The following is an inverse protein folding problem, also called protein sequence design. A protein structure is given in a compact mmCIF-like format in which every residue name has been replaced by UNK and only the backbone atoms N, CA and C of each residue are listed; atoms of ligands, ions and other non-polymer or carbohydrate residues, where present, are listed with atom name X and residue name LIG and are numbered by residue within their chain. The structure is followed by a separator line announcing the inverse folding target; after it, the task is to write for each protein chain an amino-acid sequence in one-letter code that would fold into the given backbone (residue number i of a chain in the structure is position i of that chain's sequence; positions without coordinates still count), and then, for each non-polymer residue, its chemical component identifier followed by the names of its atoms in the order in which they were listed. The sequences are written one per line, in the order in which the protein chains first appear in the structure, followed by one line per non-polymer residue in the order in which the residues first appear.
data_IF_075836190345
#
_entry.id   IF_075836190345
#
_cell.length_a   1.000
_cell.length_b   1.000
_cell.length_c   1.000
_cell.angle_alpha   90.00
_cell.angle_beta   90.00
_cell.angle_gamma   90.00
#
_symmetry.space_group_name_H-M   'P 1'
#
loop_
_entity.id
_entity.type
_entity.pdbx_description
1 polymer ?
#
# COMPACT_ATOMS: atom_id res chain seq x y z
N UNK A 1 18.92 29.46 -70.02
CA UNK A 1 19.11 30.54 -69.91
C UNK A 1 19.52 30.82 -68.13
N UNK A 2 21.18 31.09 -68.21
CA UNK A 2 21.67 32.07 -68.47
C UNK A 2 21.47 33.32 -67.71
N UNK A 3 22.40 34.10 -66.94
CA UNK A 3 24.11 33.79 -66.22
C UNK A 3 23.97 34.71 -65.35
N UNK A 4 24.78 34.34 -64.31
CA UNK A 4 26.12 35.20 -63.93
C UNK A 4 26.24 36.63 -63.48
N UNK A 5 26.98 36.81 -62.92
CA UNK A 5 28.50 37.14 -62.30
C UNK A 5 28.64 38.28 -61.01
N UNK A 6 29.56 37.39 -60.23
CA UNK A 6 30.94 38.00 -60.05
C UNK A 6 31.50 39.48 -59.96
N UNK A 7 32.06 40.00 -58.58
CA UNK A 7 33.23 40.25 -58.79
C UNK A 7 33.58 41.12 -57.52
N UNK A 8 34.32 40.39 -56.96
CA UNK A 8 35.71 40.91 -56.07
C UNK A 8 36.00 41.66 -55.27
N UNK A 9 36.61 41.36 -54.47
CA UNK A 9 37.50 42.17 -53.21
C UNK A 9 38.45 43.52 -54.10
N UNK A 10 39.53 44.06 -53.20
CA UNK A 10 40.21 43.53 -52.25
C UNK A 10 40.40 44.87 -50.78
N UNK A 11 40.99 44.27 -50.05
CA UNK A 11 42.82 45.02 -49.04
C UNK A 11 42.80 45.84 -48.40
N UNK A 12 42.97 46.55 -47.26
CA UNK A 12 44.17 46.57 -46.61
C UNK A 12 44.45 47.38 -45.71
N UNK A 13 44.68 47.34 -44.51
CA UNK A 13 45.97 46.88 -43.60
C UNK A 13 45.99 47.89 -42.34
N UNK A 14 46.38 46.76 -41.32
CA UNK A 14 47.73 47.11 -40.50
C UNK A 14 47.68 48.38 -39.93
N UNK A 15 47.79 48.61 -38.48
CA UNK A 15 48.37 49.26 -37.66
C UNK A 15 48.19 49.11 -35.89
N UNK A 16 49.34 48.21 -35.50
CA UNK A 16 50.20 48.14 -34.23
C UNK A 16 49.39 48.44 -32.99
N UNK A 17 49.20 47.59 -31.94
CA UNK A 17 49.67 47.65 -30.21
C UNK A 17 50.48 49.19 -30.04
N UNK A 18 50.00 49.52 -28.52
CA UNK A 18 50.61 48.56 -27.58
C UNK A 18 50.12 48.96 -26.09
N UNK A 19 50.25 47.96 -25.29
CA UNK A 19 50.52 47.75 -23.63
C UNK A 19 50.22 47.75 -22.75
N UNK A 20 50.13 46.45 -21.99
CA UNK A 20 49.80 46.72 -20.85
C UNK A 20 48.67 48.04 -19.35
N UNK A 21 47.90 46.97 -18.77
CA UNK A 21 48.03 47.14 -17.12
C UNK A 21 47.28 45.72 -16.47
N UNK A 22 48.25 45.17 -15.73
CA UNK A 22 47.75 43.68 -15.48
C UNK A 22 46.39 44.13 -13.94
N UNK A 23 45.60 43.60 -13.78
CA UNK A 23 44.79 43.75 -13.05
C UNK A 23 44.80 42.30 -12.07
N UNK A 24 44.39 42.33 -10.72
CA UNK A 24 44.71 41.05 -10.23
C UNK A 24 43.80 39.95 -10.16
N UNK A 25 44.56 38.62 -9.92
CA UNK A 25 43.62 37.78 -9.66
C UNK A 25 42.40 37.61 -8.51
N UNK A 26 41.13 38.16 -8.73
CA UNK A 26 40.53 37.16 -7.58
C UNK A 26 40.37 35.84 -7.31
N UNK A 27 41.10 35.75 -5.88
CA UNK A 27 41.05 34.08 -5.60
C UNK A 27 39.56 33.15 -5.59
N UNK A 28 39.65 32.10 -6.01
CA UNK A 28 38.68 31.82 -4.85
C UNK A 28 37.06 31.37 -5.17
N UNK A 29 36.65 30.63 -5.83
CA UNK A 29 35.15 30.01 -5.93
C UNK A 29 35.47 28.85 -5.49
N UNK A 30 34.93 29.22 -3.93
CA UNK A 30 34.19 28.45 -2.93
C UNK A 30 33.16 27.55 -3.85
N UNK A 31 33.80 26.05 -4.68
CA UNK A 31 33.46 25.29 -4.64
C UNK A 31 32.06 24.98 -3.35
N UNK A 32 30.81 25.14 -3.48
CA UNK A 32 30.01 24.54 -2.40
C UNK A 32 29.43 22.89 -2.60
N UNK A 33 30.47 22.22 -2.09
CA UNK A 33 30.10 20.85 -2.12
C UNK A 33 28.92 20.54 -1.34
N UNK A 34 28.19 20.44 -1.83
CA UNK A 34 26.70 19.98 -1.52
C UNK A 34 26.79 18.24 -1.03
N UNK A 35 26.90 18.21 0.06
CA UNK A 35 27.18 17.10 0.93
C UNK A 35 26.03 16.67 0.53
N UNK A 36 25.48 15.50 -0.75
CA UNK A 36 24.53 15.22 -0.61
C UNK A 36 24.35 13.92 0.02
N UNK A 37 24.08 13.55 1.65
CA UNK A 37 23.54 12.75 2.34
C UNK A 37 23.17 11.29 1.71
N UNK A 38 23.08 10.26 1.33
CA UNK A 38 22.61 9.03 1.49
C UNK A 38 20.96 8.75 1.90
N UNK A 39 20.93 9.91 3.28
CA UNK A 39 19.72 9.98 4.03
C UNK A 39 18.59 10.02 3.07
N UNK A 40 18.47 10.47 1.95
CA UNK A 40 17.61 11.46 1.07
C UNK A 40 16.29 10.16 0.76
N UNK A 41 16.92 9.32 -0.39
CA UNK A 41 16.17 8.27 -0.88
C UNK A 41 14.97 7.64 0.20
N UNK A 42 15.48 6.92 1.37
CA UNK A 42 14.62 6.72 2.14
C UNK A 42 13.25 7.25 2.48
N UNK A 43 13.88 8.12 2.91
CA UNK A 43 12.59 9.47 3.32
C UNK A 43 11.56 9.70 2.14
N UNK A 44 12.05 10.03 1.20
CA UNK A 44 11.08 10.59 0.25
C UNK A 44 10.07 9.22 -0.28
N UNK A 45 10.53 8.23 -0.07
CA UNK A 45 10.02 6.82 -0.42
C UNK A 45 8.63 6.69 0.40
N UNK A 46 9.27 7.24 1.72
CA UNK A 46 8.10 6.78 3.15
C UNK A 46 7.45 7.99 3.12
N UNK A 47 7.82 9.46 2.44
CA UNK A 47 6.94 10.57 2.43
C UNK A 47 5.92 10.44 1.30
N UNK A 48 5.97 9.44 0.11
CA UNK A 48 5.85 9.24 -0.69
C UNK A 48 3.99 8.40 -0.49
N UNK A 49 4.63 7.00 0.21
CA UNK A 49 4.01 6.45 0.76
C UNK A 49 2.27 6.71 1.89
N UNK A 50 2.98 7.51 2.74
CA UNK A 50 2.03 8.59 3.36
C UNK A 50 1.56 9.43 2.83
N UNK A 51 1.84 10.21 1.88
CA UNK A 51 0.97 10.48 0.85
C UNK A 51 -0.02 9.96 0.17
N UNK A 52 0.16 8.79 -0.17
CA UNK A 52 -0.71 8.07 -1.26
C UNK A 52 -1.87 7.43 -0.15
N UNK A 53 -1.13 6.99 0.92
CA UNK A 53 -2.56 7.03 2.16
C UNK A 53 -3.38 8.09 2.49
N UNK A 54 -2.86 9.29 2.74
CA UNK A 54 -3.89 10.51 2.89
C UNK A 54 -4.81 10.69 1.57
N UNK A 55 -4.16 9.97 0.19
CA UNK A 55 -4.98 10.19 -0.60
C UNK A 55 -5.97 9.52 -1.08
N UNK A 56 -5.58 7.93 -0.41
CA UNK A 56 -6.32 7.01 -0.60
C UNK A 56 -7.76 7.16 0.72
N UNK A 57 -7.64 7.73 1.06
CA UNK A 57 -8.79 7.81 2.56
C UNK A 57 -9.37 9.04 2.19
N UNK A 58 -9.09 10.13 1.56
CA UNK A 58 -9.51 10.91 1.12
C UNK A 58 -10.76 11.20 -0.48
N UNK A 59 -9.96 10.89 -1.19
CA UNK A 59 -10.25 10.57 -2.17
C UNK A 59 -10.77 9.00 -2.78
N UNK A 60 -10.88 8.19 -2.13
CA UNK A 60 -10.50 6.79 -2.62
C UNK A 60 -9.92 6.36 -3.77
N UNK A 61 -10.05 4.84 -3.96
CA UNK A 61 -8.96 4.30 -4.76
C UNK A 61 -9.21 5.30 -6.34
N UNK A 62 -10.54 5.78 -6.74
CA UNK A 62 -10.47 6.71 -7.82
C UNK A 62 -9.38 8.49 -8.17
N UNK A 63 -9.56 8.07 -7.01
CA UNK A 63 -8.81 9.25 -6.84
C UNK A 63 -7.07 8.96 -6.42
N UNK A 64 -6.90 7.98 -6.15
CA UNK A 64 -5.24 7.47 -6.15
C UNK A 64 -4.73 7.65 -7.67
N UNK A 65 -3.50 8.86 -8.01
CA UNK A 65 -3.11 9.05 -8.86
C UNK A 65 -1.23 9.15 -8.58
N UNK A 66 -0.32 8.98 -9.10
CA UNK A 66 0.95 9.28 -8.79
C UNK A 66 0.87 10.82 -9.05
N UNK A 67 -0.14 11.28 -10.09
CA UNK A 67 0.17 13.15 -10.04
C UNK A 67 -0.05 13.62 -8.29
N UNK A 68 -1.58 12.86 -8.06
CA UNK A 68 -2.37 13.42 -6.90
C UNK A 68 -1.32 13.21 -5.48
N UNK A 69 -0.69 11.91 -5.68
CA UNK A 69 0.55 11.59 -4.66
C UNK A 69 1.61 12.74 -4.51
N UNK A 70 2.14 13.16 -5.80
CA UNK A 70 3.39 13.75 -5.87
C UNK A 70 2.80 14.90 -5.32
N UNK A 71 1.29 16.11 -5.59
CA UNK A 71 1.05 17.02 -5.38
C UNK A 71 0.65 17.11 -4.03
N UNK A 72 0.44 15.67 -3.11
CA UNK A 72 0.28 15.87 -1.66
C UNK A 72 1.47 15.71 -1.16
N UNK A 73 2.12 15.18 -1.62
CA UNK A 73 3.76 15.08 -0.56
C UNK A 73 4.45 16.44 -1.47
N UNK A 74 3.99 16.99 -2.04
CA UNK A 74 4.76 18.55 -2.53
C UNK A 74 6.46 18.46 -3.26
N UNK A 75 6.00 17.43 -4.04
CA UNK A 75 7.03 16.90 -4.59
C UNK A 75 7.10 16.94 -5.91
N UNK A 76 8.07 16.85 -7.02
CA UNK A 76 7.64 16.84 -8.52
C UNK A 76 7.01 15.55 -9.08
N UNK A 77 6.21 15.84 -10.07
CA UNK A 77 4.93 14.68 -10.67
C UNK A 77 6.13 13.36 -10.81
N UNK A 78 7.69 13.74 -11.19
CA UNK A 78 8.67 12.53 -12.22
C UNK A 78 8.76 11.57 -10.48
N UNK A 79 8.70 12.23 -9.16
CA UNK A 79 9.30 11.73 -8.36
C UNK A 79 8.46 9.44 -8.41
N UNK A 80 7.30 9.69 -7.68
CA UNK A 80 6.53 8.80 -7.68
C UNK A 80 6.75 7.73 -8.76
N UNK A 81 7.19 7.99 -9.79
CA UNK A 81 7.18 7.09 -11.43
C UNK A 81 8.79 6.54 -10.87
N UNK A 82 9.97 7.37 -10.28
CA UNK A 82 11.08 7.53 -10.08
C UNK A 82 11.08 5.97 -8.88
N UNK A 83 10.41 6.06 -7.93
CA UNK A 83 10.29 5.06 -6.87
C UNK A 83 9.64 3.92 -7.05
N UNK A 84 8.54 4.03 -7.29
CA UNK A 84 7.56 2.82 -7.82
C UNK A 84 7.28 2.49 -8.69
N UNK A 85 8.06 2.98 -10.23
CA UNK A 85 7.92 2.88 -11.69
C UNK A 85 6.50 3.06 -11.94
N UNK A 86 4.99 2.99 -11.65
CA UNK A 86 3.69 3.27 -12.07
C UNK A 86 2.45 2.98 -10.75
N UNK A 87 1.83 3.24 -11.64
CA UNK A 87 0.48 3.50 -9.96
C UNK A 87 0.00 2.05 -9.58
N UNK A 88 0.64 0.86 -10.40
CA UNK A 88 0.35 -0.31 -9.86
C UNK A 88 1.64 -0.60 -9.15
N UNK A 89 2.75 -0.52 -8.79
CA UNK A 89 4.23 -0.29 -8.18
C UNK A 89 3.52 0.34 -6.88
N UNK A 90 3.38 1.49 -6.84
CA UNK A 90 2.70 2.73 -5.77
C UNK A 90 2.14 1.51 -4.95
N UNK A 91 0.39 1.26 -5.47
CA UNK A 91 -0.53 0.37 -5.01
C UNK A 91 -0.34 -0.67 -4.31
N UNK A 92 0.79 -1.27 -4.66
CA UNK A 92 0.84 -2.52 -4.26
C UNK A 92 2.06 -2.77 -3.20
N UNK A 93 2.74 -1.61 -3.07
CA UNK A 93 3.42 -1.04 -1.76
C UNK A 93 2.75 -0.69 -0.89
N UNK A 94 1.83 0.15 -1.21
CA UNK A 94 0.50 0.74 -0.17
C UNK A 94 -0.34 -0.58 0.48
N UNK A 95 -0.33 -1.77 -0.58
CA UNK A 95 -1.20 -2.84 0.22
C UNK A 95 -0.43 -3.77 0.84
N UNK A 96 0.75 -3.70 0.70
CA UNK A 96 1.65 -4.07 1.34
C UNK A 96 1.66 -4.08 2.95
N UNK A 97 1.54 -2.27 3.52
CA UNK A 97 1.85 -1.49 4.79
C UNK A 97 0.36 -1.94 4.97
N UNK A 98 -0.36 -1.99 3.64
CA UNK A 98 -2.16 -2.34 4.92
C UNK A 98 -2.18 -3.73 5.23
N UNK A 99 -1.60 -5.41 4.58
CA UNK A 99 -1.60 -6.24 5.09
C UNK A 99 -0.50 -6.16 6.59
N UNK A 100 0.38 -5.74 6.27
CA UNK A 100 1.40 -5.61 7.44
C UNK A 100 0.53 -5.08 8.49
N UNK A 101 -0.09 -4.27 8.77
CA UNK A 101 -0.46 -3.48 9.77
C UNK A 101 -1.82 -4.20 10.17
N UNK A 102 -2.70 -5.08 9.06
CA UNK A 102 -3.88 -6.41 9.21
C UNK A 102 -3.48 -7.47 9.98
N UNK A 103 -2.22 -8.25 9.46
CA UNK A 103 -1.43 -8.82 10.50
C UNK A 103 -1.13 -8.72 11.75
N UNK A 104 -0.42 -7.28 12.22
CA UNK A 104 -0.35 -7.23 13.09
C UNK A 104 -1.60 -7.22 13.82
N UNK A 105 -2.67 -6.55 13.98
CA UNK A 105 -3.69 -6.32 14.35
C UNK A 105 -4.43 -7.59 14.59
N UNK A 106 -4.40 -8.94 13.85
CA UNK A 106 -4.92 -10.14 14.05
C UNK A 106 -4.07 -10.55 15.19
N UNK A 107 -2.62 -10.71 15.61
CA UNK A 107 -2.06 -11.26 16.51
C UNK A 107 -2.17 -10.55 17.66
N UNK A 108 -2.69 -9.73 17.60
CA UNK A 108 -2.96 -8.95 18.95
C UNK A 108 -3.89 -9.56 19.73
N UNK A 109 -4.73 -10.36 18.91
CA UNK A 109 -5.89 -11.09 19.85
C UNK A 109 -5.66 -12.02 20.22
N UNK A 110 -4.49 -12.85 19.66
CA UNK A 110 -3.92 -14.39 20.16
C UNK A 110 -3.31 -14.47 22.15
N UNK A 111 -3.65 -13.24 22.58
CA UNK A 111 -3.76 -12.95 23.98
C UNK A 111 -4.44 -13.24 24.92
N UNK A 112 -5.82 -13.87 24.15
CA UNK A 112 -6.95 -13.80 24.92
C UNK A 112 -7.30 -15.41 25.59
N UNK A 113 -7.77 -14.96 26.88
CA UNK A 113 -7.38 -16.44 27.64
C UNK A 113 -8.11 -17.47 27.53
N UNK A 114 -9.11 -17.62 27.06
CA UNK A 114 -10.11 -18.97 26.68
C UNK A 114 -10.24 -18.96 25.03
N UNK A 115 -10.89 -20.20 24.67
CA UNK A 115 -10.61 -20.43 23.28
C UNK A 115 -12.00 -20.11 22.52
N UNK A 116 -13.19 -19.38 23.18
CA UNK A 116 -14.45 -19.24 23.34
C UNK A 116 -13.72 -17.91 22.62
N UNK A 117 -13.30 -16.48 23.80
CA UNK A 117 -12.72 -15.54 23.38
C UNK A 117 -11.79 -15.56 22.09
N UNK A 118 -10.79 -16.55 22.02
CA UNK A 118 -9.78 -16.58 20.66
C UNK A 118 -10.84 -16.75 19.26
N UNK A 119 -11.63 -17.77 19.78
CA UNK A 119 -12.46 -17.87 18.62
C UNK A 119 -13.63 -16.84 17.92
N UNK A 120 -13.42 -15.23 18.73
CA UNK A 120 -14.29 -13.95 18.80
C UNK A 120 -13.21 -13.07 18.54
N UNK A 121 -12.50 -13.40 19.44
CA UNK A 121 -11.79 -11.80 18.81
C UNK A 121 -10.91 -11.79 17.57
N UNK A 122 -10.50 -12.36 16.83
CA UNK A 122 -10.11 -12.00 15.82
C UNK A 122 -10.73 -12.07 14.59
N UNK A 123 -12.02 -12.57 14.48
CA UNK A 123 -12.85 -12.31 13.20
C UNK A 123 -13.45 -10.47 13.85
N UNK A 124 -14.01 -10.37 15.43
CA UNK A 124 -13.76 -8.95 15.46
C UNK A 124 -13.00 -8.01 15.41
N UNK A 125 -11.92 -8.20 15.25
CA UNK A 125 -10.46 -7.74 15.23
C UNK A 125 -10.36 -7.22 13.24
N UNK A 126 -10.77 -8.19 13.10
CA UNK A 126 -10.63 -8.58 11.26
C UNK A 126 -12.21 -6.82 10.96
N UNK A 127 -13.28 -7.42 11.03
CA UNK A 127 -14.33 -6.59 10.95
C UNK A 127 -13.51 -4.73 11.39
N UNK A 128 -12.84 -4.79 12.86
CA UNK A 128 -13.06 -3.34 13.37
C UNK A 128 -11.71 -2.83 12.26
N UNK A 129 -11.06 -3.77 11.64
CA UNK A 129 -9.94 -3.38 11.05
C UNK A 129 -10.39 -2.65 9.63
N UNK A 130 -10.90 -3.10 9.54
CA UNK A 130 -12.19 -3.16 7.64
C UNK A 130 -13.00 -2.00 8.05
N UNK A 131 -13.12 -1.57 9.52
CA UNK A 131 -14.28 -0.36 9.23
C UNK A 131 -13.43 0.81 9.80
N UNK A 132 -12.68 0.13 10.41
CA UNK A 132 -11.18 1.51 10.59
C UNK A 132 -10.87 2.21 9.72
N UNK A 133 -10.05 1.02 8.48
CA UNK A 133 -9.70 1.68 7.00
C UNK A 133 -10.30 1.05 5.80
N UNK A 134 -11.07 1.54 5.98
CA UNK A 134 -12.24 0.79 4.45
C UNK A 134 -11.37 0.88 3.33
N UNK A 135 -11.15 2.07 2.85
CA UNK A 135 -10.59 2.38 1.62
C UNK A 135 -9.07 1.45 1.88
N UNK A 136 -8.39 1.07 2.74
CA UNK A 136 -7.13 0.56 2.69
C UNK A 136 -7.69 -1.08 2.33
N UNK A 137 -8.72 -1.35 3.12
CA UNK A 137 -8.43 -3.21 3.36
C UNK A 137 -9.54 -3.07 1.98
N UNK A 138 -10.52 -2.36 0.98
CA UNK A 138 -10.39 -2.41 -0.34
C UNK A 138 -9.70 -2.50 -0.92
N UNK A 139 -8.23 -1.46 -0.89
CA UNK A 139 -6.92 -2.02 -1.92
C UNK A 139 -6.50 -2.91 -1.39
N UNK A 140 -6.16 -3.90 -0.49
CA UNK A 140 -5.67 -4.82 -0.27
C UNK A 140 -5.97 -6.08 -0.82
N UNK A 141 -7.23 -6.40 -1.01
CA UNK A 141 -8.19 -7.19 -1.69
C UNK A 141 -8.66 -7.08 -3.39
N UNK A 142 -7.89 -5.94 -3.89
CA UNK A 142 -8.32 -5.53 -5.06
C UNK A 142 -7.67 -6.07 -6.22
N UNK A 143 -6.95 -7.16 -6.57
CA UNK A 143 -5.99 -8.08 -7.12
C UNK A 143 -5.75 -7.86 -8.30
N UNK A 144 -6.89 -7.33 -9.32
CA UNK A 144 -6.72 -6.79 -10.52
C UNK A 144 -5.66 -5.53 -10.86
N UNK A 145 -5.25 -5.30 -9.47
CA UNK A 145 -5.02 -3.88 -9.15
C UNK A 145 -3.07 -3.60 -8.70
N UNK A 146 -2.91 -5.14 -7.97
CA UNK A 146 -1.93 -5.29 -7.67
C UNK A 146 -1.07 -6.05 -8.55
N UNK A 147 0.32 -5.56 -8.00
CA UNK A 147 1.67 -7.01 -9.00
C UNK A 147 1.82 -7.11 -7.88
N UNK A 148 1.43 -8.99 -7.40
CA UNK A 148 1.68 -9.87 -6.55
C UNK A 148 3.31 -10.61 -6.61
N UNK A 149 3.78 -9.83 -7.73
CA UNK A 149 4.76 -10.61 -8.04
C UNK A 149 6.43 -9.70 -7.12
N UNK A 150 5.40 -8.44 -6.75
CA UNK A 150 6.53 -7.68 -5.86
C UNK A 150 6.54 -8.54 -4.55
N UNK A 151 7.92 -8.03 -4.11
CA UNK A 151 8.54 -9.00 -2.43
C UNK A 151 7.80 -8.62 -1.69
N UNK A 152 7.80 -7.54 -1.64
CA UNK A 152 7.20 -6.21 -0.32
C UNK A 152 5.42 -7.28 -0.25
N UNK A 153 4.77 -6.95 -1.25
CA UNK A 153 3.13 -7.50 -1.08
C UNK A 153 3.17 -9.15 -0.94
N UNK A 154 3.93 -9.34 -1.59
CA UNK A 154 4.03 -11.18 -1.26
C UNK A 154 4.20 -11.63 -0.44
N UNK A 155 5.35 -11.04 0.22
CA UNK A 155 5.63 -11.67 1.99
C UNK A 155 4.31 -10.92 2.88
N UNK A 156 4.16 -9.80 2.85
CA UNK A 156 3.13 -9.46 3.59
C UNK A 156 1.78 -10.13 3.77
N UNK A 157 1.29 -10.35 2.29
CA UNK A 157 0.34 -11.17 1.87
C UNK A 157 0.28 -12.62 2.93
N UNK A 158 1.39 -13.22 2.27
CA UNK A 158 1.78 -14.95 3.05
C UNK A 158 2.13 -14.94 4.40
N UNK A 159 2.70 -14.14 4.86
CA UNK A 159 2.32 -13.88 6.52
C UNK A 159 1.11 -13.47 7.18
N UNK A 160 0.49 -12.86 6.29
CA UNK A 160 -1.23 -12.85 6.70
C UNK A 160 -2.04 -13.78 6.90
N UNK A 161 -1.79 -14.98 5.47
CA UNK A 161 -2.28 -15.76 5.06
C UNK A 161 -1.55 -16.97 6.53
N UNK A 162 -0.71 -16.85 6.33
CA UNK A 162 0.09 -18.15 7.13
C UNK A 162 -0.59 -17.37 8.82
N UNK A 163 -0.41 -16.15 9.47
CA UNK A 163 -1.68 -16.22 10.13
C UNK A 163 -2.28 -16.65 11.04
N UNK A 164 -3.88 -16.92 9.96
CA UNK A 164 -4.72 -17.07 9.70
C UNK A 164 -4.73 -18.71 9.21
N UNK A 165 -4.02 -19.76 8.80
CA UNK A 165 -4.02 -20.91 8.99
C UNK A 165 -3.20 -21.28 10.61
N UNK A 166 -2.54 -20.48 10.65
CA UNK A 166 -1.60 -21.17 12.46
C UNK A 166 -2.82 -21.08 13.44
N UNK A 167 -3.85 -19.83 13.28
CA UNK A 167 -5.03 -19.50 13.94
C UNK A 167 -5.92 -20.77 14.19
N UNK A 168 -6.19 -21.33 12.66
CA UNK A 168 -7.01 -22.32 12.21
C UNK A 168 -6.49 -23.46 12.86
N UNK A 169 -4.85 -24.06 12.80
CA UNK A 169 -4.66 -25.24 13.38
C UNK A 169 -4.16 -25.30 14.86
N UNK A 170 -4.26 -24.18 15.22
CA UNK A 170 -4.47 -23.80 17.30
C UNK A 170 -5.79 -24.17 17.16
N UNK A 171 -6.64 -23.95 16.86
CA UNK A 171 -7.89 -24.30 17.22
C UNK A 171 -8.59 -25.62 17.03
N UNK A 172 -7.49 -25.87 16.05
CA UNK A 172 -8.13 -27.47 15.70
C UNK A 172 -7.09 -28.92 16.08
N UNK A 173 -5.88 -27.88 17.02
CA UNK A 173 -5.02 -28.62 17.72
C UNK A 173 -4.19 -29.47 16.68
N UNK A 174 -3.99 -29.00 15.83
CA UNK A 174 -2.92 -29.71 14.51
C UNK A 174 -1.92 -28.80 13.98
N UNK A 175 -0.93 -29.10 13.46
CA UNK A 175 -0.09 -28.17 13.18
C UNK A 175 -0.51 -27.73 11.67
N UNK A 176 -0.46 -26.72 11.14
CA UNK A 176 -0.19 -26.30 9.41
C UNK A 176 0.52 -26.62 8.61
N UNK A 177 1.24 -27.31 7.73
CA UNK A 177 2.87 -27.35 7.05
C UNK A 177 2.32 -26.32 5.68
N UNK A 178 3.73 -26.35 5.25
CA UNK A 178 3.43 -25.93 3.81
C UNK A 178 2.37 -26.58 2.55
N UNK A 179 2.21 -27.56 2.77
CA UNK A 179 1.35 -28.56 2.32
C UNK A 179 0.00 -28.71 3.14
N UNK A 180 -1.05 -28.25 2.64
CA UNK A 180 -2.60 -28.88 3.16
C UNK A 180 -3.31 -29.74 2.94
N UNK A 181 -3.91 -30.56 3.61
CA UNK A 181 -5.02 -31.60 3.57
C UNK A 181 -5.88 -30.56 2.92
N UNK A 182 -7.02 -31.57 2.33
CA UNK A 182 -8.27 -31.03 1.81
C UNK A 182 -9.41 -30.13 3.25
N UNK A 183 -8.83 -30.74 4.37
CA UNK A 183 -10.04 -30.99 5.00
C UNK A 183 -9.00 -29.75 5.89
N UNK A 184 -8.03 -29.55 5.83
CA UNK A 184 -7.27 -28.10 6.58
C UNK A 184 -7.73 -26.48 5.85
N UNK A 185 -7.67 -27.29 4.44
CA UNK A 185 -7.66 -26.11 3.30
C UNK A 185 -9.38 -25.67 3.11
N UNK A 186 -10.18 -26.96 3.91
CA UNK A 186 -11.89 -26.29 3.66
C UNK A 186 -11.93 -25.51 5.26
N UNK A 187 -11.34 -25.74 6.05
CA UNK A 187 -11.34 -25.03 7.39
C UNK A 187 -10.61 -23.41 7.25
N UNK A 188 -9.68 -23.58 6.65
CA UNK A 188 -9.12 -22.04 6.31
C UNK A 188 -9.95 -21.49 5.69
N UNK A 189 -10.22 -21.95 4.49
CA UNK A 189 -11.19 -21.35 3.27
C UNK A 189 -12.81 -20.89 4.01
N UNK A 190 -13.40 -22.02 4.95
CA UNK A 190 -14.70 -21.56 5.51
C UNK A 190 -14.68 -20.27 6.40
N UNK A 191 -13.38 -20.23 7.62
CA UNK A 191 -13.31 -19.36 8.05
C UNK A 191 -12.91 -17.69 7.44
N UNK A 192 -12.10 -17.88 6.88
CA UNK A 192 -12.58 -16.55 6.01
C UNK A 192 -13.13 -16.48 4.89
N UNK A 193 -13.90 -16.57 4.37
CA UNK A 193 -15.37 -16.51 3.52
C UNK A 193 -16.02 -16.33 4.37
N UNK A 194 -16.00 -16.80 5.41
CA UNK A 194 -17.60 -16.15 6.89
C UNK A 194 -17.07 -14.53 7.35
N UNK A 195 -15.51 -14.36 7.24
CA UNK A 195 -15.57 -13.52 8.00
C UNK A 195 -15.37 -12.24 6.92
N UNK A 196 -14.48 -12.67 5.27
CA UNK A 196 -13.87 -11.78 5.06
C UNK A 196 -15.95 -11.12 3.97
N UNK A 197 -16.71 -11.97 4.08
CA UNK A 197 -17.83 -11.87 2.99
C UNK A 197 -18.57 -11.24 4.15
N UNK A 198 -18.76 -11.68 5.58
CA UNK A 198 -19.99 -10.43 6.27
C UNK A 198 -19.11 -8.90 6.49
N UNK A 199 -17.72 -8.91 6.29
CA UNK A 199 -17.17 -7.70 6.03
C UNK A 199 -17.41 -6.94 5.17
N UNK A 200 -17.09 -7.43 4.03
CA UNK A 200 -17.93 -6.70 2.80
C UNK A 200 -19.14 -6.87 2.43
N UNK A 201 -20.05 -7.58 3.11
CA UNK A 201 -21.23 -7.19 2.84
C UNK A 201 -21.66 -5.99 4.09
N UNK A 202 -21.02 -5.96 5.31
CA UNK A 202 -20.98 -4.91 5.85
C UNK A 202 -20.59 -3.37 5.68
N UNK A 203 -19.60 -3.63 4.94
CA UNK A 203 -18.79 -2.21 4.26
C UNK A 203 -19.72 -1.58 2.97
N UNK A 204 -20.22 -2.24 2.49
CA UNK A 204 -21.04 -2.05 0.92
C UNK A 204 -22.54 -2.02 1.91
N UNK A 205 -22.86 -1.40 3.12
CA UNK A 205 -24.21 -1.45 4.01
C UNK A 205 -25.32 -2.54 3.24
N UNK A 206 -24.42 -3.55 2.90
CA UNK A 206 -26.17 -4.60 2.78
C UNK A 206 -26.33 -5.55 3.66
N UNK A 207 -26.06 -5.47 4.79
CA UNK A 207 -26.35 -6.23 6.30
C UNK A 207 -27.64 -5.53 6.68
N UNK A 208 -28.01 -3.90 6.43
CA UNK A 208 -28.50 -3.14 6.84
C UNK A 208 -30.09 -3.66 6.72
N UNK A 209 -30.67 -4.83 5.75
CA UNK A 209 -31.94 -4.91 5.72
C UNK A 209 -32.37 -6.28 7.04
N UNK A 210 -30.91 -6.92 7.27
CA UNK A 210 -30.75 -7.99 8.18
C UNK A 210 -30.85 -7.06 9.68
N UNK A 211 -30.17 -6.07 9.30
CA UNK A 211 -30.35 -5.62 11.11
C UNK A 211 -31.11 -5.12 11.04
N UNK A 212 -32.20 -4.62 10.60
CA UNK A 212 -33.77 -3.41 10.83
C UNK A 212 -34.34 -4.62 10.81
N UNK A 213 -34.62 -5.46 11.17
CA UNK A 213 -35.43 -6.75 11.32
C UNK A 213 -35.19 -7.56 12.47
N UNK A 214 -33.91 -6.56 13.35
CA UNK A 214 -33.39 -7.66 14.19
C UNK A 214 -34.09 -6.19 15.38
N UNK A 215 -34.10 -7.29 16.94
CA UNK A 215 -34.31 -6.34 18.07
C UNK A 215 -33.57 -4.95 17.98
N UNK A 216 -34.03 -3.71 18.28
CA UNK A 216 -33.64 -2.48 18.22
C UNK A 216 -32.46 -2.48 19.36
N UNK A 217 -31.02 -1.88 18.50
CA UNK A 217 -29.56 -1.70 19.22
C UNK A 217 -28.98 -2.82 19.41
N UNK A 218 -29.68 -3.96 18.15
CA UNK A 218 -28.23 -4.83 17.78
C UNK A 218 -27.47 -4.33 16.81
N UNK A 219 -26.01 -4.87 17.06
CA UNK A 219 -25.32 -4.18 16.10
C UNK A 219 -24.81 -5.41 15.25
N UNK A 220 -23.69 -5.35 14.17
CA UNK A 220 -23.38 -6.01 12.94
C UNK A 220 -22.43 -6.53 14.21
N UNK A 221 -21.29 -6.54 15.27
CA UNK A 221 -20.46 -7.25 15.88
C UNK A 221 -21.11 -8.45 16.83
N UNK A 222 -22.58 -8.02 17.32
CA UNK A 222 -23.81 -8.87 18.06
C UNK A 222 -23.81 -9.72 16.75
N UNK A 223 -24.28 -10.05 15.64
CA UNK A 223 -24.73 -10.93 14.21
C UNK A 223 -23.76 -11.14 14.10
N UNK A 224 -22.65 -10.77 13.64
CA UNK A 224 -21.12 -11.43 13.19
C UNK A 224 -20.95 -12.68 14.86
N UNK A 225 -21.11 -12.69 16.07
CA UNK A 225 -20.98 -13.78 17.07
C UNK A 225 -22.28 -14.71 17.00
N UNK A 226 -23.25 -14.00 16.33
CA UNK A 226 -24.42 -15.11 16.32
C UNK A 226 -23.73 -15.81 15.13
N UNK A 227 -23.47 -15.24 14.32
CA UNK A 227 -23.28 -16.15 13.10
C UNK A 227 -21.59 -17.09 13.19
N UNK A 228 -20.68 -16.80 13.91
CA UNK A 228 -19.76 -17.69 14.50
C UNK A 228 -20.04 -18.84 14.99
N UNK A 229 -21.40 -18.66 16.06
CA UNK A 229 -21.84 -19.50 17.36
C UNK A 229 -22.54 -20.63 16.50
N UNK A 230 -23.52 -19.92 15.42
CA UNK A 230 -24.28 -20.84 14.43
C UNK A 230 -22.97 -21.75 13.77
N UNK A 231 -22.22 -21.19 13.56
CA UNK A 231 -21.00 -21.96 12.34
C UNK A 231 -20.37 -23.10 13.08
N UNK A 232 -20.13 -22.72 14.33
CA UNK A 232 -19.72 -23.65 15.41
C UNK A 232 -19.87 -24.71 15.82
N UNK A 233 -21.77 -24.98 15.81
CA UNK A 233 -22.41 -26.27 16.20
C UNK A 233 -22.77 -26.82 14.73
N UNK A 234 -21.90 -26.79 13.72
CA UNK A 234 -22.26 -27.59 13.28
C UNK A 234 -20.89 -28.12 12.05
N UNK A 235 -19.89 -28.08 12.75
CA UNK A 235 -18.45 -28.92 12.64
C UNK A 235 -18.58 -29.82 13.07
N UNK A 236 -18.62 -31.24 12.35
CA UNK A 236 -18.29 -32.59 12.88
C UNK A 236 -16.97 -32.61 13.83
N UNK A 237 -16.87 -32.76 15.11
CA UNK A 237 -15.83 -33.01 16.03
C UNK A 237 -14.99 -34.14 15.30
#
# INVERSE_FOLDING_TARGET
MAKTGTTRRPRSATRAQPSSSARPRRAGGVKNDKNETPYHHGALREALLLAAERVLERDGLAGLTLRAVAREAGVSHAAPKHHFGDLTGLVSELAAIGFRRFGAAMAACDAASSPLERMLARPQAYVAYAQAHPCMYSLMFRTERLDLSRPSLREAAEASFAGLANAIGAMRQEPIGDLLTLDQAAAIALAWSMVHGFTMLLLEGRLSDILHRLPQGTTAEQLLEAMLKAAAWKLPS
#
